data_IF_143774895616
#
_entry.id   IF_143774895616
#
_cell.length_a   1.000
_cell.length_b   1.000
_cell.length_c   1.000
_cell.angle_alpha   90.00
_cell.angle_beta   90.00
_cell.angle_gamma   90.00
#
_symmetry.space_group_name_H-M   'P 1'
#
loop_
_entity.id
_entity.type
_entity.pdbx_description
1 polymer ?
#
# COMPACT_ATOMS: atom_id res chain seq x y z
N UNK A 1 -0.49 -15.77 28.15
CA UNK A 1 -1.85 -15.90 27.11
C UNK A 1 -2.78 -16.84 27.09
N UNK A 2 -3.35 -16.06 27.05
CA UNK A 2 -4.75 -17.23 26.86
C UNK A 2 -5.17 -18.14 25.64
N UNK A 3 -5.54 -18.94 25.51
CA UNK A 3 -5.70 -20.33 24.51
C UNK A 3 -6.82 -19.62 23.24
N UNK A 4 -7.90 -18.94 23.86
CA UNK A 4 -8.64 -18.17 22.96
C UNK A 4 -7.77 -17.31 22.00
N UNK A 5 -7.58 -16.65 22.39
CA UNK A 5 -6.50 -15.69 21.65
C UNK A 5 -5.64 -15.99 20.78
N UNK A 6 -4.66 -16.79 21.25
CA UNK A 6 -3.88 -17.74 20.44
C UNK A 6 -4.53 -18.05 19.00
N UNK A 7 -5.83 -19.05 19.58
CA UNK A 7 -6.43 -19.69 18.30
C UNK A 7 -7.02 -18.71 17.32
N UNK A 8 -7.66 -17.87 18.18
CA UNK A 8 -8.40 -16.50 17.00
C UNK A 8 -6.96 -15.59 16.16
N UNK A 9 -6.13 -16.08 16.77
CA UNK A 9 -5.03 -15.32 15.66
C UNK A 9 -4.27 -15.97 14.91
N UNK A 10 -4.59 -17.37 15.44
CA UNK A 10 -4.24 -18.59 14.22
C UNK A 10 -5.04 -18.23 13.33
N UNK A 11 -6.42 -18.32 13.76
CA UNK A 11 -7.70 -18.39 12.47
C UNK A 11 -7.54 -16.91 11.50
N UNK A 12 -7.13 -15.88 12.18
CA UNK A 12 -6.45 -14.54 11.52
C UNK A 12 -5.63 -14.71 10.56
N UNK A 13 -4.43 -15.26 10.88
CA UNK A 13 -3.54 -15.72 9.89
C UNK A 13 -3.75 -16.65 8.63
N UNK A 14 -4.67 -17.50 8.98
CA UNK A 14 -4.81 -18.37 7.98
C UNK A 14 -5.73 -17.68 7.04
N UNK A 15 -6.57 -16.83 7.55
CA UNK A 15 -7.49 -16.22 6.73
C UNK A 15 -7.03 -15.04 6.14
N UNK A 16 -5.59 -14.43 6.48
CA UNK A 16 -4.50 -13.17 6.00
C UNK A 16 -5.15 -13.26 4.37
N UNK A 17 -4.48 -14.56 3.51
CA UNK A 17 -4.76 -14.70 2.12
C UNK A 17 -5.72 -14.52 1.79
N UNK A 18 -7.00 -15.55 1.94
CA UNK A 18 -8.45 -15.19 1.64
C UNK A 18 -9.17 -13.72 1.69
N UNK A 19 -8.85 -13.11 2.89
CA UNK A 19 -9.18 -11.91 3.06
C UNK A 19 -8.76 -10.83 2.12
N UNK A 20 -7.48 -10.91 1.79
CA UNK A 20 -6.79 -10.12 0.74
C UNK A 20 -6.54 -10.76 -0.50
N UNK A 21 -7.03 -11.71 -1.17
CA UNK A 21 -6.57 -12.26 -2.19
C UNK A 21 -7.34 -11.63 -3.42
N UNK A 22 -8.61 -10.82 -3.47
CA UNK A 22 -9.36 -9.69 -4.07
C UNK A 22 -9.17 -8.36 -3.93
N UNK A 23 -8.50 -8.12 -3.20
CA UNK A 23 -8.12 -6.23 -2.71
C UNK A 23 -8.43 -5.71 -3.89
N UNK A 24 -9.97 -5.27 -3.97
CA UNK A 24 -10.15 -4.01 -4.70
C UNK A 24 -10.46 -2.99 -4.12
N UNK A 25 -10.14 -1.80 -4.41
CA UNK A 25 -10.29 -0.54 -3.83
C UNK A 25 -12.20 0.24 -4.11
N UNK A 26 -12.47 -0.55 -5.03
CA UNK A 26 -14.43 -0.53 -4.94
C UNK A 26 -14.70 -1.12 -3.61
N UNK A 27 -14.45 -2.34 -3.24
CA UNK A 27 -14.90 -3.36 -2.30
C UNK A 27 -14.48 -3.26 -1.09
N UNK A 28 -13.27 -2.60 -1.17
CA UNK A 28 -12.41 -3.14 0.17
C UNK A 28 -13.08 -2.15 1.47
N UNK A 29 -13.88 -1.14 1.30
CA UNK A 29 -14.60 -0.92 2.59
C UNK A 29 -15.47 -2.10 3.20
N UNK A 30 -16.45 -2.05 2.43
CA UNK A 30 -17.16 -3.27 2.36
C UNK A 30 -16.37 -4.66 3.03
N UNK A 31 -15.70 -5.07 2.71
CA UNK A 31 -14.85 -6.19 2.50
C UNK A 31 -13.89 -6.45 4.11
N UNK A 32 -13.62 -4.86 4.30
CA UNK A 32 -12.51 -4.73 5.50
C UNK A 32 -13.57 -4.62 6.91
N UNK A 33 -14.74 -4.09 6.72
CA UNK A 33 -15.94 -3.87 7.71
C UNK A 33 -16.39 -5.61 7.80
N UNK A 34 -16.47 -6.26 7.09
CA UNK A 34 -17.22 -7.64 7.19
C UNK A 34 -16.04 -8.23 7.91
N UNK A 35 -14.94 -8.23 7.57
CA UNK A 35 -14.06 -8.70 8.29
C UNK A 35 -13.71 -8.68 9.51
N UNK A 36 -13.29 -7.20 9.90
CA UNK A 36 -13.37 -6.22 11.29
C UNK A 36 -14.02 -6.85 12.30
N UNK A 37 -15.97 -7.06 11.86
CA UNK A 37 -16.63 -7.48 12.71
C UNK A 37 -16.84 -8.64 12.91
N UNK A 38 -16.23 -9.54 11.93
CA UNK A 38 -15.62 -10.99 12.38
C UNK A 38 -15.22 -11.12 13.35
N UNK A 39 -13.80 -10.56 13.17
CA UNK A 39 -12.57 -10.41 14.50
C UNK A 39 -12.72 -9.72 15.18
N UNK A 40 -13.71 -8.88 15.54
CA UNK A 40 -13.49 -7.59 16.60
C UNK A 40 -14.01 -8.15 18.13
N UNK A 41 -14.73 -9.83 18.22
CA UNK A 41 -14.61 -10.09 19.54
C UNK A 41 -13.22 -10.83 20.04
N UNK A 42 -12.32 -10.69 19.25
CA UNK A 42 -11.55 -11.44 19.49
C UNK A 42 -10.24 -9.93 19.80
N UNK A 43 -10.09 -8.92 19.06
CA UNK A 43 -9.57 -7.63 19.82
C UNK A 43 -10.04 -7.20 20.90
N UNK A 44 -11.30 -7.37 21.08
CA UNK A 44 -11.80 -6.72 22.64
C UNK A 44 -11.14 -8.41 23.61
N UNK A 45 -11.37 -9.46 23.37
CA UNK A 45 -10.41 -10.58 24.43
C UNK A 45 -9.26 -9.51 24.62
N UNK A 46 -8.51 -9.62 23.67
CA UNK A 46 -7.11 -9.20 23.81
C UNK A 46 -6.65 -7.83 24.66
N UNK A 47 -7.45 -6.97 24.27
CA UNK A 47 -7.33 -6.07 25.21
C UNK A 47 -7.67 -6.61 26.67
N UNK A 48 -8.56 -6.93 26.58
CA UNK A 48 -9.61 -7.45 28.40
C UNK A 48 -8.17 -7.84 29.33
N UNK A 49 -7.13 -8.99 28.18
CA UNK A 49 -6.23 -9.61 28.81
C UNK A 49 -5.15 -8.78 29.29
N UNK A 50 -4.58 -7.87 28.17
CA UNK A 50 -4.16 -7.13 28.62
C UNK A 50 -4.13 -6.62 29.91
N UNK A 51 -5.54 -5.51 29.84
CA UNK A 51 -5.51 -4.89 31.11
C UNK A 51 -5.65 -5.86 32.31
N UNK A 52 -6.57 -6.91 32.53
CA UNK A 52 -6.29 -7.72 33.38
C UNK A 52 -5.10 -8.08 34.20
N UNK A 53 -4.18 -8.43 33.10
CA UNK A 53 -2.97 -9.08 33.45
C UNK A 53 -1.92 -8.37 34.72
N UNK A 54 -1.50 -9.05 35.21
CA UNK A 54 -0.12 -8.44 36.21
C UNK A 54 0.77 -8.21 35.72
N UNK A 55 1.12 -8.56 34.55
CA UNK A 55 2.28 -8.55 33.71
C UNK A 55 1.58 -7.52 32.36
N UNK A 56 1.41 -6.57 32.26
CA UNK A 56 0.66 -6.52 30.56
C UNK A 56 1.83 -6.22 30.01
N UNK A 57 3.38 -5.66 30.15
CA UNK A 57 3.87 -5.85 28.91
C UNK A 57 4.57 -7.20 28.75
N UNK A 58 4.80 -8.35 29.51
CA UNK A 58 4.87 -9.55 29.60
C UNK A 58 3.44 -10.19 28.15
N UNK A 59 2.15 -9.88 28.49
CA UNK A 59 0.98 -10.25 27.94
C UNK A 59 0.68 -10.12 26.55
N UNK A 60 1.74 -8.40 26.60
CA UNK A 60 1.78 -7.82 25.09
C UNK A 60 2.64 -8.44 23.86
N UNK A 61 3.56 -8.99 24.51
CA UNK A 61 5.01 -9.45 24.12
C UNK A 61 4.59 -10.99 23.24
N UNK A 62 3.79 -11.61 24.40
CA UNK A 62 3.48 -13.08 23.92
C UNK A 62 2.41 -12.59 22.77
N UNK A 63 1.15 -11.98 22.83
CA UNK A 63 0.54 -11.85 21.95
C UNK A 63 0.67 -11.20 20.47
N UNK A 64 1.50 -10.31 20.39
CA UNK A 64 2.22 -9.75 19.48
C UNK A 64 3.09 -10.70 18.71
N UNK A 65 3.64 -12.00 19.74
CA UNK A 65 4.20 -13.10 18.37
C UNK A 65 3.59 -13.68 17.76
N UNK A 66 2.67 -14.11 18.01
CA UNK A 66 2.08 -15.25 17.41
C UNK A 66 1.56 -15.36 15.57
N UNK A 67 1.73 -13.74 15.46
CA UNK A 67 1.93 -13.79 13.68
C UNK A 67 2.84 -13.96 12.97
N UNK A 68 3.80 -12.65 14.17
CA UNK A 68 5.48 -13.26 13.55
C UNK A 68 6.09 -14.65 13.44
N UNK A 69 6.31 -15.17 14.31
CA UNK A 69 6.33 -16.82 14.59
C UNK A 69 5.50 -17.60 13.41
N UNK A 70 4.90 -17.90 13.28
CA UNK A 70 3.52 -18.59 12.23
C UNK A 70 4.55 -17.77 10.64
N UNK A 71 4.68 -16.61 11.05
CA UNK A 71 5.18 -16.17 9.18
C UNK A 71 6.33 -16.90 9.13
N UNK A 72 7.70 -16.79 10.62
CA UNK A 72 8.98 -17.45 10.46
C UNK A 72 8.86 -19.10 9.88
N UNK A 73 7.58 -19.53 10.71
CA UNK A 73 7.29 -20.98 10.00
C UNK A 73 7.16 -21.36 9.06
N UNK A 74 6.60 -20.32 7.80
CA UNK A 74 6.17 -20.53 6.77
C UNK A 74 7.03 -20.01 5.92
N UNK A 75 8.04 -18.89 6.07
CA UNK A 75 9.45 -18.87 5.42
C UNK A 75 10.40 -19.92 5.54
N UNK A 76 10.45 -20.76 6.35
CA UNK A 76 10.97 -21.94 7.17
C UNK A 76 11.17 -23.36 6.08
N UNK A 77 9.83 -23.03 5.13
CA UNK A 77 9.05 -24.02 4.73
C UNK A 77 9.58 -23.96 3.09
N UNK A 78 10.08 -22.88 2.79
CA UNK A 78 10.41 -22.17 1.71
C UNK A 78 12.14 -22.51 1.18
N UNK A 79 12.31 -22.63 0.25
CA UNK A 79 13.76 -23.74 -0.09
C UNK A 79 14.90 -22.34 -0.45
N UNK A 80 14.29 -21.51 -1.12
CA UNK A 80 14.88 -20.04 -1.83
C UNK A 80 14.69 -18.92 -1.42
N UNK A 81 15.52 -17.97 -1.38
CA UNK A 81 15.02 -16.54 -1.18
C UNK A 81 14.09 -15.84 -1.39
N UNK A 82 13.99 -16.21 -3.16
CA UNK A 82 12.52 -15.75 -4.16
C UNK A 82 11.35 -15.58 -3.61
N UNK A 83 11.12 -17.07 -3.30
CA UNK A 83 10.13 -17.92 -2.46
C UNK A 83 9.88 -17.43 -1.23
N UNK A 84 10.89 -17.07 -0.77
CA UNK A 84 10.69 -16.24 0.71
C UNK A 84 9.94 -14.99 0.72
N UNK A 85 10.35 -14.47 -0.64
CA UNK A 85 10.26 -13.23 -0.82
C UNK A 85 8.95 -12.82 -1.59
N UNK A 86 8.37 -13.75 -2.36
CA UNK A 86 7.50 -14.27 -2.67
C UNK A 86 5.69 -14.33 -2.34
N UNK A 87 6.48 -15.51 -0.66
CA UNK A 87 5.30 -15.84 0.14
C UNK A 87 5.18 -14.95 1.06
N UNK A 88 6.28 -13.69 1.32
CA UNK A 88 5.70 -12.37 2.01
C UNK A 88 5.61 -11.63 1.81
N UNK A 89 5.56 -11.74 0.58
CA UNK A 89 4.89 -10.75 -0.27
C UNK A 89 3.49 -10.46 -0.16
N UNK A 90 2.91 -11.70 -0.53
CA UNK A 90 1.13 -11.74 0.14
C UNK A 90 0.99 -11.71 1.62
N UNK A 91 1.53 -12.09 2.21
CA UNK A 91 0.81 -11.79 3.86
C UNK A 91 1.57 -10.30 4.36
N UNK A 92 2.35 -9.79 4.21
CA UNK A 92 2.59 -8.29 4.14
C UNK A 92 1.36 -7.50 3.36
N UNK A 93 1.54 -7.60 2.11
CA UNK A 93 -0.18 -7.34 1.31
C UNK A 93 -1.43 -7.33 2.48
N UNK A 94 -1.48 -8.45 2.95
CA UNK A 94 -3.09 -8.48 4.04
C UNK A 94 -2.70 -7.99 5.08
N UNK A 95 -1.62 -8.03 5.92
CA UNK A 95 -0.84 -7.33 7.22
C UNK A 95 -0.83 -6.41 7.21
N UNK A 96 -0.48 -5.26 5.97
CA UNK A 96 -1.04 -4.43 5.81
C UNK A 96 -2.61 -3.67 5.41
N UNK A 97 -3.12 -4.42 4.81
CA UNK A 97 -4.46 -3.99 4.18
C UNK A 97 -5.56 -4.16 5.09
N UNK A 98 -5.58 -5.28 5.93
CA UNK A 98 -6.62 -5.50 6.68
C UNK A 98 -5.96 -6.12 8.59
N UNK A 99 -4.78 -6.87 8.93
CA UNK A 99 -4.57 -7.59 10.02
C UNK A 99 -4.30 -6.04 11.03
N UNK A 100 -2.89 -4.95 10.58
CA UNK A 100 -2.85 -4.29 11.27
C UNK A 100 -3.99 -2.86 11.30
N UNK A 101 -4.82 -2.09 9.99
CA UNK A 101 -5.75 -1.87 10.34
C UNK A 101 -6.79 -1.96 11.41
N UNK A 102 -7.11 -3.80 11.32
CA UNK A 102 -8.17 -4.29 11.98
C UNK A 102 -7.80 -4.06 13.75
N UNK A 103 -6.95 -4.45 13.99
CA UNK A 103 -6.34 -4.15 15.64
C UNK A 103 -6.86 -2.21 15.97
N UNK A 104 -6.60 -1.39 15.06
CA UNK A 104 -6.07 -0.60 14.96
C UNK A 104 -7.34 0.56 14.89
N UNK A 105 -8.29 -0.06 14.75
CA UNK A 105 -9.71 0.24 14.04
C UNK A 105 -10.61 1.24 15.09
N UNK A 106 -10.64 0.13 16.73
CA UNK A 106 -11.60 0.69 17.47
C UNK A 106 -10.29 1.57 18.53
N UNK A 107 -9.25 1.29 18.21
CA UNK A 107 -7.83 2.65 18.89
C UNK A 107 -7.83 2.54 20.37
N UNK A 108 -7.97 0.88 20.26
CA UNK A 108 -7.55 0.50 22.00
C UNK A 108 -5.84 0.41 22.26
N UNK A 109 -5.47 1.02 23.20
CA UNK A 109 -4.38 1.60 23.67
C UNK A 109 -3.04 0.16 24.05
N UNK A 110 -4.12 -0.83 24.58
CA UNK A 110 -3.63 -2.34 24.28
C UNK A 110 -2.91 -2.85 22.78
N UNK A 111 -3.86 -2.43 21.47
CA UNK A 111 -4.06 -2.97 20.74
C UNK A 111 -3.03 -2.06 19.56
N UNK A 112 -3.00 -0.96 20.03
CA UNK A 112 -1.38 -0.33 19.29
C UNK A 112 -0.15 -0.39 19.67
N UNK A 113 -0.11 -0.83 21.34
CA UNK A 113 1.59 -1.50 21.49
C UNK A 113 1.33 -2.99 21.34
N UNK A 114 0.85 -3.41 20.75
CA UNK A 114 0.87 -5.03 20.22
C UNK A 114 1.11 -4.94 18.71
N UNK A 115 0.82 -3.68 18.18
CA UNK A 115 0.90 -3.53 17.01
C UNK A 115 2.63 -3.14 16.75
N UNK A 116 2.89 -2.23 17.51
CA UNK A 116 4.40 -1.69 17.74
C UNK A 116 5.16 -3.40 17.40
N UNK A 117 5.10 -3.62 18.81
CA UNK A 117 5.88 -4.80 19.03
C UNK A 117 5.63 -6.17 17.68
N UNK A 118 4.60 -6.14 17.66
CA UNK A 118 4.33 -7.32 16.50
C UNK A 118 4.83 -6.72 15.01
N UNK A 119 5.17 -5.18 14.48
CA UNK A 119 5.95 -4.98 13.81
C UNK A 119 7.31 -5.11 13.28
N UNK A 120 7.77 -4.94 14.40
CA UNK A 120 9.00 -4.79 14.80
C UNK A 120 9.78 -6.36 14.47
N UNK A 121 8.60 -7.56 15.19
CA UNK A 121 9.03 -8.91 15.52
C UNK A 121 8.99 -9.22 13.95
N UNK A 122 7.64 -8.82 12.99
CA UNK A 122 7.76 -9.10 11.55
C UNK A 122 8.55 -9.11 10.88
N UNK A 123 9.37 -7.28 10.76
CA UNK A 123 10.98 -7.24 10.04
C UNK A 123 11.97 -7.91 10.48
N UNK A 124 11.92 -8.44 11.54
CA UNK A 124 13.34 -9.20 12.37
C UNK A 124 13.66 -10.28 10.99
N UNK A 125 14.37 -9.96 10.11
CA UNK A 125 14.73 -11.00 9.02
C UNK A 125 15.31 -10.08 7.58
N UNK A 126 16.14 -10.85 6.94
CA UNK A 126 17.60 -10.27 6.18
C UNK A 126 16.79 -9.70 4.40
N UNK A 127 14.97 -10.04 4.86
CA UNK A 127 14.60 -9.50 3.33
C UNK A 127 13.78 -8.12 3.09
N UNK A 128 14.38 -7.54 2.27
CA UNK A 128 13.87 -5.90 1.88
C UNK A 128 12.39 -6.08 2.17
N UNK A 129 11.76 -6.44 1.87
CA UNK A 129 9.77 -6.73 2.33
C UNK A 129 9.49 -6.33 3.55
N UNK A 130 9.60 -5.29 4.42
CA UNK A 130 9.43 -4.65 5.57
C UNK A 130 7.81 -3.90 5.58
N UNK A 131 6.97 -4.42 6.27
CA UNK A 131 6.04 -3.66 6.62
C UNK A 131 6.01 -2.75 8.01
N UNK A 132 4.65 -1.55 7.65
CA UNK A 132 4.61 -0.96 8.80
C UNK A 132 3.46 -0.29 9.27
N UNK A 133 3.24 0.66 10.46
CA UNK A 133 1.52 1.00 10.89
C UNK A 133 1.03 1.62 8.98
N UNK A 134 -0.08 1.23 9.44
CA UNK A 134 -1.33 1.76 8.23
C UNK A 134 -2.65 1.89 9.09
N UNK A 135 -3.58 2.51 8.30
CA UNK A 135 -5.16 2.92 8.74
C UNK A 135 -6.17 2.57 7.93
N UNK A 136 -7.09 2.39 8.30
CA UNK A 136 -8.64 1.76 7.44
C UNK A 136 -8.65 3.01 6.27
N UNK A 137 -8.74 4.37 6.62
CA UNK A 137 -8.87 5.58 6.14
C UNK A 137 -7.66 5.95 5.02
N UNK A 138 -6.88 5.52 5.23
CA UNK A 138 -5.58 5.79 4.31
C UNK A 138 -5.84 4.62 3.24
N UNK A 139 -6.10 3.21 3.81
CA UNK A 139 -6.17 2.61 2.62
C UNK A 139 -7.75 2.65 1.39
N UNK A 140 -8.77 3.01 2.25
CA UNK A 140 -10.01 3.20 1.78
C UNK A 140 -10.02 4.57 0.86
N UNK A 141 -9.22 5.73 1.32
CA UNK A 141 -8.93 6.74 0.52
C UNK A 141 -8.42 6.34 -0.61
N UNK A 142 -7.68 5.49 -1.02
CA UNK A 142 -6.91 4.69 -2.18
C UNK A 142 -5.25 5.17 -1.37
N UNK A 143 -4.50 4.34 -1.18
CA UNK A 143 -3.05 4.73 -0.99
C UNK A 143 -2.40 6.30 -1.27
N UNK A 144 -2.51 7.24 -0.87
CA UNK A 144 -1.32 8.00 -0.72
C UNK A 144 -0.21 7.64 -0.49
N UNK A 145 0.33 6.77 -1.52
CA UNK A 145 1.66 5.98 -1.50
C UNK A 145 2.27 7.25 -2.75
N UNK A 146 3.05 8.10 -2.13
CA UNK A 146 3.85 8.62 -2.63
C UNK A 146 4.71 8.26 -4.07
N UNK A 147 4.80 7.01 -3.82
CA UNK A 147 6.20 6.55 -4.37
C UNK A 147 5.92 5.75 -5.45
N UNK A 148 4.52 5.57 -6.13
CA UNK A 148 4.45 4.70 -7.74
C UNK A 148 3.79 5.57 -8.33
N UNK A 149 3.60 6.89 -8.91
CA UNK A 149 3.51 7.38 -9.95
C UNK A 149 4.10 7.65 -10.94
N UNK A 150 3.87 7.54 -12.09
CA UNK A 150 4.78 8.29 -13.31
C UNK A 150 5.48 9.38 -12.89
N UNK A 151 4.04 10.31 -12.54
CA UNK A 151 4.84 11.93 -12.08
C UNK A 151 5.94 11.71 -11.27
N UNK A 152 5.80 11.01 -10.05
CA UNK A 152 6.52 10.97 -8.60
C UNK A 152 8.30 10.52 -9.33
N UNK A 153 8.12 8.81 -10.14
CA UNK A 153 9.20 8.57 -10.55
C UNK A 153 9.88 9.42 -11.46
N UNK A 154 9.08 10.57 -12.08
CA UNK A 154 9.75 11.18 -13.27
C UNK A 154 11.07 12.31 -12.45
N UNK A 155 9.94 12.96 -11.28
CA UNK A 155 10.57 13.82 -10.76
C UNK A 155 11.64 13.63 -9.99
N UNK A 156 11.75 12.09 -9.50
CA UNK A 156 12.80 11.45 -8.62
C UNK A 156 14.30 11.47 -9.28
N UNK A 157 14.04 10.82 -10.62
CA UNK A 157 15.10 10.27 -12.05
C UNK A 157 15.96 11.96 -11.93
N UNK A 158 14.90 12.81 -11.92
CA UNK A 158 15.29 13.90 -12.08
C UNK A 158 16.49 14.66 -10.86
N UNK A 159 16.36 14.21 -9.70
CA UNK A 159 16.82 14.37 -9.10
C UNK A 159 16.10 15.50 -8.06
N UNK A 160 15.04 15.82 -7.80
CA UNK A 160 14.21 16.33 -7.51
C UNK A 160 13.16 15.83 -6.46
N UNK A 161 12.98 17.24 -5.28
CA UNK A 161 12.52 16.25 -3.94
C UNK A 161 10.79 16.02 -4.25
N UNK A 162 9.95 14.86 -3.56
CA UNK A 162 8.76 14.50 -4.00
C UNK A 162 7.78 15.75 -3.23
N UNK A 163 8.14 16.84 -2.56
CA UNK A 163 7.34 17.97 -3.05
C UNK A 163 7.49 18.85 -4.03
N UNK A 164 8.47 18.64 -5.03
CA UNK A 164 8.55 19.63 -5.75
C UNK A 164 7.22 20.38 -6.64
N UNK A 165 7.45 21.45 -6.76
CA UNK A 165 6.46 22.23 -7.57
C UNK A 165 5.68 21.60 -8.41
N UNK A 166 6.70 20.90 -9.81
CA UNK A 166 6.06 20.79 -10.36
C UNK A 166 5.17 19.66 -10.56
N UNK A 167 5.68 18.44 -9.43
CA UNK A 167 4.58 17.50 -9.09
C UNK A 167 3.57 17.66 -8.48
N UNK A 168 3.65 18.59 -7.16
CA UNK A 168 2.49 18.87 -6.60
C UNK A 168 1.50 19.78 -7.68
N UNK A 169 2.19 20.75 -8.72
CA UNK A 169 1.36 20.99 -9.76
C UNK A 169 0.47 19.96 -10.42
N UNK A 170 1.20 18.89 -11.18
CA UNK A 170 0.34 17.92 -11.50
C UNK A 170 -0.49 16.87 -11.22
N UNK A 171 -0.02 17.14 -9.43
CA UNK A 171 -0.76 16.17 -8.45
C UNK A 171 -2.14 16.83 -8.61
N UNK A 172 -2.20 18.41 -8.29
CA UNK A 172 -3.50 18.68 -7.76
C UNK A 172 -4.23 19.32 -9.51
N UNK A 173 -3.78 19.46 -10.77
CA UNK A 173 -4.56 19.18 -12.18
C UNK A 173 -5.25 17.78 -11.84
N UNK A 174 -4.20 16.33 -11.66
CA UNK A 174 -5.22 15.43 -11.68
C UNK A 174 -6.59 14.85 -10.58
N UNK A 175 -5.90 15.26 -9.39
CA UNK A 175 -6.77 15.22 -8.25
C UNK A 175 -8.04 16.28 -8.12
N UNK A 176 -7.60 17.41 -8.45
CA UNK A 176 -8.54 18.34 -8.53
C UNK A 176 -9.48 19.10 -9.54
N UNK A 177 -8.65 19.10 -10.69
CA UNK A 177 -9.37 19.51 -11.43
C UNK A 177 -9.75 18.35 -12.82
N UNK A 178 -8.42 16.92 -13.34
CA UNK A 178 -9.31 16.62 -14.13
C UNK A 178 -10.09 15.49 -13.56
N UNK A 179 -10.12 15.14 -12.59
CA UNK A 179 -11.50 14.27 -12.20
C UNK A 179 -12.72 14.61 -12.21
N UNK A 180 -13.13 15.65 -12.11
CA UNK A 180 -14.05 16.85 -12.08
C UNK A 180 -14.81 16.46 -13.53
N UNK A 181 -13.94 16.79 -14.64
CA UNK A 181 -14.25 17.10 -15.80
C UNK A 181 -15.18 15.63 -16.38
N UNK A 182 -16.12 16.22 -17.18
CA UNK A 182 -16.84 14.57 -18.06
C UNK A 182 -15.73 13.30 -18.69
N UNK A 183 -15.54 12.45 -17.94
CA UNK A 183 -14.79 11.22 -18.67
C UNK A 183 -13.22 11.32 -18.05
N UNK A 184 -13.41 12.25 -16.78
CA UNK A 184 -11.96 12.27 -16.09
C UNK A 184 -12.05 11.73 -15.06
N UNK A 185 -12.80 10.88 -14.58
CA UNK A 185 -12.67 9.90 -13.47
C UNK A 185 -12.08 8.47 -13.95
N UNK A 186 -12.82 8.15 -15.38
CA UNK A 186 -11.95 7.15 -16.02
C UNK A 186 -10.47 7.34 -16.24
N UNK A 187 -10.27 8.04 -16.57
CA UNK A 187 -8.82 8.37 -17.13
C UNK A 187 -7.57 8.72 -15.46
N UNK A 188 -8.21 8.92 -14.61
CA UNK A 188 -7.82 8.97 -13.09
C UNK A 188 -7.80 7.44 -12.78
N UNK A 189 -8.89 7.15 -13.07
CA UNK A 189 -8.94 5.60 -12.47
C UNK A 189 -7.70 4.49 -13.49
N UNK A 190 -7.53 5.06 -14.51
CA UNK A 190 -7.16 3.97 -15.39
C UNK A 190 -5.23 4.27 -15.51
N UNK A 191 -5.29 5.62 -14.72
CA UNK A 191 -3.94 6.00 -14.45
C UNK A 191 -3.15 5.48 -13.31
N UNK A 192 -4.03 5.71 -12.20
CA UNK A 192 -3.37 4.94 -10.50
C UNK A 192 -3.76 3.52 -11.11
N UNK A 193 -4.22 2.54 -12.13
CA UNK A 193 -4.25 1.13 -11.87
C UNK A 193 -2.83 1.15 -12.60
N UNK A 194 -2.35 1.67 -13.94
CA UNK A 194 -1.35 1.01 -14.12
C UNK A 194 -0.21 1.62 -14.10
N UNK A 195 -0.22 2.88 -13.46
CA UNK A 195 1.09 3.10 -12.90
C UNK A 195 2.17 3.04 -12.23
N UNK A 196 2.10 2.00 -11.58
CA UNK A 196 2.59 1.32 -10.31
C UNK A 196 3.36 0.40 -11.51
N UNK A 197 2.74 -0.17 -12.70
CA UNK A 197 3.30 -1.64 -13.22
C UNK A 197 3.84 -1.00 -14.20
N UNK A 198 3.61 0.20 -14.57
CA UNK A 198 4.47 0.67 -15.47
C UNK A 198 5.86 1.25 -14.90
N UNK A 199 6.28 2.22 -13.93
CA UNK A 199 7.21 2.09 -12.96
C UNK A 199 7.56 1.29 -12.75
N UNK A 200 7.56 0.19 -12.27
CA UNK A 200 8.33 -1.00 -11.90
C UNK A 200 9.00 -1.83 -13.17
N UNK A 201 8.66 -1.90 -14.78
CA UNK A 201 8.49 -2.23 -15.72
C UNK A 201 10.24 -1.64 -15.71
N UNK A 202 9.59 0.04 -15.99
CA UNK A 202 10.70 1.12 -16.40
C UNK A 202 11.98 0.76 -15.18
N UNK A 203 11.85 1.23 -13.69
CA UNK A 203 12.86 0.96 -13.23
C UNK A 203 13.79 -0.74 -13.04
N UNK A 204 13.88 -1.56 -13.85
CA UNK A 204 14.28 -2.73 -14.40
C UNK A 204 15.12 -2.91 -15.51
N UNK A 205 14.65 -1.55 -16.09
CA UNK A 205 15.62 -1.41 -17.30
C UNK A 205 16.86 -1.15 -17.05
N UNK A 206 17.67 -0.67 -18.25
CA UNK A 206 19.57 -0.45 -17.74
C UNK A 206 19.31 0.97 -18.08
N UNK A 207 18.26 1.48 -19.24
CA UNK A 207 18.08 2.59 -19.35
C UNK A 207 17.20 3.54 -18.91
N UNK A 208 16.67 3.06 -17.73
CA UNK A 208 15.83 3.85 -16.68
C UNK A 208 15.77 5.29 -16.69
N UNK A 209 16.66 5.63 -16.79
CA UNK A 209 17.22 7.22 -16.63
C UNK A 209 16.07 8.21 -17.70
N UNK A 210 16.86 7.67 -18.87
CA UNK A 210 16.53 8.02 -20.61
C UNK A 210 15.42 7.89 -20.76
N UNK A 211 14.38 6.63 -20.13
CA UNK A 211 13.23 6.48 -20.22
C UNK A 211 12.13 7.37 -19.75
N UNK A 212 12.70 7.64 -18.24
CA UNK A 212 12.16 8.68 -17.42
C UNK A 212 12.27 10.29 -18.31
N UNK A 213 13.74 10.97 -18.01
CA UNK A 213 13.45 11.89 -19.32
C UNK A 213 12.84 11.90 -20.51
N UNK A 214 12.78 11.00 -21.46
CA UNK A 214 11.32 11.18 -22.59
C UNK A 214 10.38 11.49 -22.07
N UNK A 215 9.98 10.83 -21.22
CA UNK A 215 8.49 11.00 -20.41
C UNK A 215 8.42 12.71 -19.72
N UNK A 216 9.40 12.97 -19.27
CA UNK A 216 9.40 14.13 -18.71
C UNK A 216 9.34 15.18 -19.86
N UNK A 217 10.49 15.31 -20.93
CA UNK A 217 10.46 16.14 -21.70
C UNK A 217 9.08 16.41 -23.15
N UNK A 218 8.74 15.24 -22.75
CA UNK A 218 7.69 14.83 -24.11
C UNK A 218 6.19 14.72 -23.39
N UNK A 219 5.54 15.15 -22.00
CA UNK A 219 4.35 14.75 -21.56
C UNK A 219 4.53 15.80 -20.53
N UNK A 220 5.25 15.50 -19.49
CA UNK A 220 5.41 16.18 -18.06
C UNK A 220 5.52 17.45 -18.44
N UNK A 221 6.64 18.66 -18.65
CA UNK A 221 7.25 19.00 -18.97
C UNK A 221 5.81 20.07 -19.85
N UNK A 222 5.46 20.42 -20.93
CA UNK A 222 4.41 20.44 -21.69
C UNK A 222 3.31 20.43 -20.34
N UNK A 223 2.85 19.77 -20.13
CA UNK A 223 1.87 19.74 -19.41
C UNK A 223 2.04 20.82 -17.97
N UNK A 224 2.90 21.20 -17.17
CA UNK A 224 3.18 22.05 -16.54
C UNK A 224 2.91 23.38 -17.25
N UNK A 225 3.70 23.29 -18.43
CA UNK A 225 3.48 24.96 -19.10
C UNK A 225 2.32 25.32 -18.92
N UNK A 226 1.34 24.19 -19.63
CA UNK A 226 -0.47 24.33 -19.75
C UNK A 226 -0.74 24.66 -18.80
N UNK A 227 -0.41 24.59 -17.46
CA UNK A 227 -0.89 24.59 -16.15
C UNK A 227 -0.94 26.11 -16.17
N UNK A 228 0.24 26.21 -15.80
CA UNK A 228 1.23 27.14 -15.39
C UNK A 228 0.14 28.37 -16.25
N UNK A 229 0.49 28.27 -17.72
CA UNK A 229 -0.96 29.03 -18.57
C UNK A 229 -1.81 28.86 -18.64
N UNK A 230 -3.24 28.26 -17.69
CA UNK A 230 -4.11 28.13 -17.62
C UNK A 230 -5.12 27.27 -18.86
N UNK A 231 -4.18 26.76 -19.64
CA UNK A 231 -4.54 26.13 -20.98
C UNK A 231 -4.95 24.39 -20.06
N UNK A 232 -5.78 23.93 -19.69
CA UNK A 232 -6.21 22.98 -18.72
C UNK A 232 -6.65 22.01 -19.50
N UNK A 233 -7.35 22.62 -20.54
CA UNK A 233 -7.93 21.68 -21.86
C UNK A 233 -6.33 21.12 -22.86
N UNK A 234 -6.09 21.60 -23.26
CA UNK A 234 -4.54 21.26 -23.73
C UNK A 234 -3.88 20.28 -22.75
N UNK A 235 -3.68 20.45 -21.72
CA UNK A 235 -3.03 19.48 -20.48
C UNK A 235 -3.59 18.39 -20.69
N UNK A 236 -4.63 18.28 -20.93
CA UNK A 236 -5.74 17.10 -20.70
C UNK A 236 -5.25 16.40 -21.83
N UNK A 237 -5.01 16.43 -23.16
CA UNK A 237 -5.16 16.06 -24.05
C UNK A 237 -3.80 15.21 -24.01
N UNK A 238 -2.74 16.17 -23.56
CA UNK A 238 -1.11 15.68 -23.52
C UNK A 238 -1.53 14.64 -22.00
N UNK A 239 -2.08 14.70 -21.35
CA UNK A 239 -1.97 13.95 -19.98
C UNK A 239 -2.74 12.80 -20.42
N UNK A 240 -3.72 12.75 -21.49
CA UNK A 240 -4.29 11.25 -21.58
C UNK A 240 -3.40 10.77 -22.35
N UNK A 241 -2.69 11.56 -23.41
CA UNK A 241 -1.93 10.56 -24.74
C UNK A 241 -0.73 10.03 -23.70
N UNK A 242 -0.74 10.61 -22.71
CA UNK A 242 0.68 9.89 -22.13
C UNK A 242 -0.14 8.61 -21.46
N UNK A 243 -0.58 8.02 -20.51
CA UNK A 243 -1.37 7.40 -19.64
C UNK A 243 -1.46 6.31 -20.86
N UNK A 244 -1.99 6.18 -22.19
CA UNK A 244 -2.70 5.54 -23.67
C UNK A 244 -1.08 5.11 -23.74
N UNK A 245 -0.17 5.92 -23.97
CA UNK A 245 1.02 5.40 -24.88
C UNK A 245 1.48 4.77 -23.84
N UNK A 246 2.21 5.31 -22.43
CA UNK A 246 2.83 4.29 -21.73
C UNK A 246 2.22 3.20 -21.33
N UNK A 247 0.59 3.09 -21.27
CA UNK A 247 0.05 2.00 -21.00
C UNK A 247 0.33 0.23 -22.00
N UNK A 248 -0.14 1.44 -23.75
CA UNK A 248 0.11 0.30 -24.74
C UNK A 248 1.56 -0.38 -24.56
N UNK A 249 3.05 0.75 -24.51
CA UNK A 249 4.22 0.73 -24.63
C UNK A 249 4.73 -0.32 -23.66
N UNK A 250 4.38 -0.36 -22.75
CA UNK A 250 5.08 -1.29 -21.16
C UNK A 250 3.89 -2.04 -20.53
N UNK A 251 2.36 -2.64 -21.24
CA UNK A 251 1.26 -3.37 -20.49
C UNK A 251 1.41 -4.25 -21.42
N UNK A 252 1.62 -3.89 -22.88
CA UNK A 252 0.79 -4.69 -23.96
C UNK A 252 1.89 -5.06 -25.20
N UNK A 253 3.54 -4.78 -24.61
CA UNK A 253 4.32 -5.34 -25.20
C UNK A 253 5.38 -6.45 -24.12
#
# INVERSE_FOLDING_TARGET
MNQSIQNGLNDLFDQIIPISGDFNKKTYADSFKNAYEKYKPLFTEIAQECENSEDRQEEIEEIAAVLPDRMREVLDQESSKRKKENVLMKYNLGMVTYVIPMFRYDRMDACEEIVDCMIERWNDHDLELKISKSEFEQIQGGFKSRLCYITTAVCASLGKPDDCYELNLMRRYRDEYLVNQKGGEEIVAEYYDIAPTIVNRINRMENSEDVYADIWCRYLHPCVSMIESDNLEACRKIYTDMVYSLRRKYLFS
#
